data_IF_100211149473
#
_entry.id   IF_100211149473
#
_cell.length_a   1.000
_cell.length_b   1.000
_cell.length_c   1.000
_cell.angle_alpha   90.00
_cell.angle_beta   90.00
_cell.angle_gamma   90.00
#
_symmetry.space_group_name_H-M   'P 1'
#
loop_
_entity.id
_entity.type
_entity.pdbx_description
1 polymer ?
#
# COMPACT_ATOMS: atom_id res chain seq x y z
N UNK A 1 -24.12 -4.20 -10.54
CA UNK A 1 -25.40 -4.09 -9.81
C UNK A 1 -24.61 -2.74 -8.50
N UNK A 2 -25.28 -1.56 -8.12
CA UNK A 2 -24.28 -0.52 -7.21
C UNK A 2 -25.60 -1.01 -6.17
N UNK A 3 -24.22 -1.15 -4.59
CA UNK A 3 -25.31 -1.74 -3.68
C UNK A 3 -25.83 -0.60 -3.42
N UNK A 4 -27.27 -0.26 -2.56
CA UNK A 4 -28.32 0.61 -2.24
C UNK A 4 -28.46 0.32 -0.75
N UNK A 5 -27.77 0.55 0.16
CA UNK A 5 -27.63 -0.16 1.77
C UNK A 5 -27.29 1.12 2.69
N UNK A 6 -27.52 0.97 3.76
CA UNK A 6 -27.70 2.46 4.41
C UNK A 6 -26.79 2.09 5.43
N UNK A 7 -26.11 0.90 5.14
CA UNK A 7 -24.39 0.29 5.98
C UNK A 7 -23.66 0.25 5.10
N UNK A 8 -22.22 0.70 5.93
CA UNK A 8 -20.95 0.65 5.28
C UNK A 8 -20.89 -0.87 4.72
N UNK A 9 -20.06 -1.38 3.58
CA UNK A 9 -20.02 -2.53 3.32
C UNK A 9 -17.96 -2.45 2.97
N UNK A 10 -17.78 -4.14 3.46
CA UNK A 10 -16.28 -4.32 3.47
C UNK A 10 -15.69 -4.35 2.18
N UNK A 11 -14.63 -3.41 1.74
CA UNK A 11 -13.67 -3.46 0.20
C UNK A 11 -13.37 -4.23 0.11
N UNK A 12 -12.57 -4.82 0.97
CA UNK A 12 -11.38 -6.47 0.91
C UNK A 12 -11.83 -7.27 0.47
N UNK A 13 -12.72 -8.03 0.76
CA UNK A 13 -13.13 -9.48 0.63
C UNK A 13 -14.74 -8.83 0.13
N UNK A 14 -14.96 -8.33 -0.66
CA UNK A 14 -16.23 -8.15 -1.35
C UNK A 14 -15.92 -8.23 -3.24
N UNK A 15 -16.46 -9.49 -3.96
CA UNK A 15 -16.09 -9.59 -5.33
C UNK A 15 -16.80 -8.61 -5.92
N UNK A 16 -18.23 -8.29 -5.69
CA UNK A 16 -19.49 -7.97 -6.08
C UNK A 16 -19.05 -6.42 -6.54
N UNK A 17 -18.16 -5.87 -5.93
CA UNK A 17 -17.77 -4.16 -6.00
C UNK A 17 -17.18 -4.19 -7.36
N UNK A 18 -16.39 -5.24 -7.51
CA UNK A 18 -15.18 -4.82 -8.92
C UNK A 18 -16.38 -5.18 -10.30
N UNK A 19 -16.85 -6.66 -10.21
CA UNK A 19 -17.87 -6.95 -10.90
C UNK A 19 -19.09 -5.47 -11.19
N UNK A 20 -19.53 -4.44 -10.03
CA UNK A 20 -20.44 -3.84 -9.66
C UNK A 20 -20.43 -2.07 -10.92
N UNK A 21 -18.78 -2.09 -10.23
CA UNK A 21 -18.31 -1.01 -11.14
C UNK A 21 -17.95 -0.87 -12.55
N UNK A 22 -17.19 -2.24 -13.61
CA UNK A 22 -16.93 -2.48 -14.52
C UNK A 22 -17.93 -3.11 -15.29
N UNK A 23 -19.26 -3.27 -15.48
CA UNK A 23 -20.44 -4.08 -15.89
C UNK A 23 -19.77 -4.01 -17.46
N UNK A 24 -18.79 -3.20 -17.74
CA UNK A 24 -18.14 -3.57 -19.46
C UNK A 24 -17.92 -4.72 -19.78
N UNK A 25 -16.84 -5.21 -19.03
CA UNK A 25 -15.77 -6.34 -18.26
C UNK A 25 -16.34 -7.64 -18.11
N UNK A 26 -17.12 -7.32 -16.74
CA UNK A 26 -18.08 -8.44 -16.15
C UNK A 26 -19.89 -8.28 -16.67
N UNK A 27 -20.00 -8.64 -17.90
CA UNK A 27 -21.38 -8.27 -18.47
C UNK A 27 -22.55 -9.38 -17.64
N UNK A 28 -21.52 -10.55 -17.18
CA UNK A 28 -22.81 -11.53 -16.98
C UNK A 28 -22.80 -11.67 -15.30
N UNK A 29 -21.35 -10.63 -14.36
CA UNK A 29 -21.94 -9.95 -13.06
C UNK A 29 -21.20 -11.48 -12.27
N UNK A 30 -20.30 -12.45 -13.42
CA UNK A 30 -19.63 -13.35 -13.22
C UNK A 30 -18.14 -13.40 -13.02
N UNK A 31 -17.14 -14.08 -12.36
CA UNK A 31 -15.63 -13.93 -12.80
C UNK A 31 -15.08 -13.08 -11.71
N UNK A 32 -15.70 -12.65 -10.45
CA UNK A 32 -14.69 -11.78 -9.95
C UNK A 32 -13.20 -12.44 -9.27
N UNK A 33 -12.84 -11.64 -8.77
CA UNK A 33 -11.02 -11.47 -8.38
C UNK A 33 -10.65 -12.54 -7.79
N UNK A 34 -11.84 -12.09 -6.19
CA UNK A 34 -11.96 -12.62 -4.93
C UNK A 34 -13.12 -13.63 -4.74
N UNK A 35 -13.28 -14.76 -5.37
CA UNK A 35 -14.76 -15.75 -5.64
C UNK A 35 -14.53 -16.47 -5.06
N UNK A 36 -14.74 -16.75 -3.71
CA UNK A 36 -15.02 -17.64 -2.81
C UNK A 36 -15.74 -18.96 -3.43
N UNK A 37 -16.52 -18.65 -4.41
CA UNK A 37 -17.21 -20.04 -4.77
C UNK A 37 -15.94 -20.71 -6.04
N UNK A 38 -15.13 -20.53 -6.07
CA UNK A 38 -14.14 -20.99 -6.88
C UNK A 38 -13.60 -21.98 -5.97
N UNK A 39 -13.03 -23.22 -6.65
CA UNK A 39 -12.74 -24.20 -6.41
C UNK A 39 -11.36 -24.20 -6.05
N UNK A 40 -10.29 -23.31 -6.72
CA UNK A 40 -9.46 -22.96 -6.57
C UNK A 40 -8.84 -21.33 -6.29
N UNK A 41 -8.62 -21.27 -5.39
CA UNK A 41 -8.08 -20.07 -4.58
C UNK A 41 -6.93 -19.57 -5.29
N UNK A 42 -7.13 -18.12 -5.78
CA UNK A 42 -6.21 -17.41 -6.54
C UNK A 42 -5.61 -16.42 -6.09
N UNK A 43 -4.53 -16.11 -5.72
CA UNK A 43 -4.30 -15.07 -5.05
C UNK A 43 -4.69 -13.59 -5.94
N UNK A 44 -5.09 -12.27 -5.80
CA UNK A 44 -5.16 -11.17 -6.20
C UNK A 44 -4.38 -10.77 -7.61
N UNK A 45 -3.03 -10.51 -6.90
CA UNK A 45 -2.36 -10.63 -8.11
C UNK A 45 -2.15 -11.20 -9.00
N UNK A 46 -2.32 -12.63 -8.51
CA UNK A 46 -2.00 -13.60 -9.77
C UNK A 46 -2.72 -13.78 -10.98
N UNK A 47 -4.36 -13.44 -9.92
CA UNK A 47 -5.63 -12.98 -11.15
C UNK A 47 -5.54 -11.65 -12.03
N UNK A 48 -5.30 -10.77 -11.44
CA UNK A 48 -5.28 -9.84 -12.24
C UNK A 48 -3.98 -9.80 -13.21
N UNK A 49 -2.85 -10.42 -13.41
CA UNK A 49 -1.83 -10.64 -14.17
C UNK A 49 -2.18 -11.39 -15.43
N UNK A 50 -3.33 -12.31 -15.06
CA UNK A 50 -4.59 -13.33 -16.42
C UNK A 50 -5.00 -12.20 -16.58
N UNK A 51 -5.64 -11.71 -16.21
CA UNK A 51 -6.62 -10.66 -16.99
C UNK A 51 -6.20 -9.68 -17.65
N UNK A 52 -5.13 -9.30 -17.29
CA UNK A 52 -4.23 -8.36 -18.32
C UNK A 52 -3.43 -9.20 -19.46
N UNK A 53 -3.19 -9.88 -19.18
CA UNK A 53 -2.55 -10.73 -20.40
C UNK A 53 -3.66 -11.53 -20.58
N UNK A 54 -5.02 -11.69 -20.77
CA UNK A 54 -5.92 -12.17 -21.57
C UNK A 54 -6.41 -11.91 -23.01
N UNK A 55 -6.61 -13.41 -23.58
CA UNK A 55 -6.54 -13.29 -25.20
C UNK A 55 -7.06 -12.29 -25.64
N UNK A 56 -8.19 -11.56 -25.27
CA UNK A 56 -8.98 -10.81 -25.67
C UNK A 56 -8.75 -9.30 -25.52
N UNK A 57 -7.47 -8.96 -24.94
CA UNK A 57 -7.03 -7.50 -24.68
C UNK A 57 -8.34 -6.56 -23.84
N UNK A 58 -9.36 -6.99 -23.54
CA UNK A 58 -10.56 -6.26 -23.00
C UNK A 58 -10.10 -5.53 -21.76
N UNK A 59 -9.54 -6.46 -20.69
CA UNK A 59 -8.75 -5.74 -19.90
C UNK A 59 -7.51 -4.68 -19.49
N UNK A 60 -6.78 -5.20 -20.89
CA UNK A 60 -5.39 -4.45 -21.01
C UNK A 60 -6.10 -2.97 -21.36
N UNK A 61 -6.92 -2.81 -22.55
CA UNK A 61 -7.46 -1.86 -23.78
C UNK A 61 -8.40 -0.99 -22.58
N UNK A 62 -9.03 -1.21 -21.38
CA UNK A 62 -10.18 -0.76 -20.66
C UNK A 62 -9.74 0.58 -20.14
N UNK A 63 -9.82 1.92 -20.46
CA UNK A 63 -9.56 2.99 -20.04
C UNK A 63 -9.13 3.27 -18.30
N UNK A 64 -10.22 2.48 -17.87
CA UNK A 64 -10.36 2.39 -15.81
C UNK A 64 -9.71 1.54 -15.37
N UNK A 65 -9.69 0.58 -16.57
CA UNK A 65 -9.70 -1.19 -15.49
C UNK A 65 -8.27 -0.97 -14.33
N UNK A 66 -7.07 -0.84 -14.83
CA UNK A 66 -5.61 -1.09 -14.89
C UNK A 66 -5.43 0.51 -13.23
N UNK A 67 -6.32 1.22 -13.81
CA UNK A 67 -6.21 2.50 -12.83
C UNK A 67 -7.45 2.07 -11.35
N UNK A 68 -8.30 1.57 -11.70
CA UNK A 68 -9.27 1.03 -10.05
C UNK A 68 -8.27 -0.08 -9.47
N UNK A 69 -7.90 -1.52 -10.38
CA UNK A 69 -7.25 -2.39 -10.01
C UNK A 69 -6.10 -1.91 -8.99
N UNK A 70 -5.03 -0.83 -9.89
CA UNK A 70 -3.75 -0.03 -8.92
C UNK A 70 -4.03 0.26 -7.74
N UNK A 71 -5.34 1.43 -7.59
CA UNK A 71 -5.44 2.10 -6.43
C UNK A 71 -6.09 1.16 -5.55
N UNK A 72 -6.63 -0.12 -5.38
CA UNK A 72 -7.33 -1.06 -4.39
C UNK A 72 -6.07 -1.81 -4.31
N UNK A 73 -4.86 -2.64 -4.90
CA UNK A 73 -3.45 -2.84 -4.38
C UNK A 73 -3.08 -1.80 -3.57
N UNK A 74 -2.33 -0.33 -4.20
CA UNK A 74 -2.36 0.88 -3.37
C UNK A 74 -2.74 0.74 -1.58
N UNK A 75 -4.08 0.72 -1.80
CA UNK A 75 -5.13 1.06 -0.58
C UNK A 75 -4.46 -0.59 0.68
N UNK A 76 -4.98 -1.18 0.08
CA UNK A 76 -4.49 -2.63 0.54
C UNK A 76 -3.70 -2.67 1.22
N UNK A 77 -2.30 -2.11 0.28
CA UNK A 77 -0.76 -2.06 0.93
C UNK A 77 -0.85 -1.51 2.21
N UNK A 78 -1.33 -0.05 1.53
CA UNK A 78 -0.94 0.95 2.81
C UNK A 78 -1.68 0.27 4.48
N UNK A 79 -3.30 0.37 4.12
CA UNK A 79 -3.65 -0.01 4.93
C UNK A 79 -3.04 -1.20 6.00
N UNK A 80 -2.40 -2.52 5.44
CA UNK A 80 -2.01 -3.75 5.91
C UNK A 80 -0.38 -2.95 6.18
N UNK A 81 0.42 -2.37 5.77
CA UNK A 81 1.21 -1.66 6.73
C UNK A 81 1.05 -0.41 7.82
N UNK A 82 -0.01 0.37 7.43
CA UNK A 82 -0.68 0.84 8.65
C UNK A 82 -0.89 -0.41 10.09
N UNK A 83 -1.88 -1.20 9.61
CA UNK A 83 -2.02 -2.36 10.75
C UNK A 83 -0.74 -2.58 10.89
N UNK A 84 -0.08 -3.19 10.67
CA UNK A 84 0.96 -3.33 11.22
C UNK A 84 1.87 -3.00 11.94
N UNK A 85 2.52 -1.94 11.25
CA UNK A 85 2.52 -0.08 11.88
C UNK A 85 1.85 0.11 13.89
N UNK A 86 0.66 -0.14 13.66
CA UNK A 86 -0.04 -0.59 15.10
C UNK A 86 0.64 -1.63 15.92
N UNK A 87 0.62 -2.71 15.15
CA UNK A 87 0.74 -3.86 16.38
C UNK A 87 1.96 -3.97 16.95
N UNK A 88 2.71 -3.35 15.78
CA UNK A 88 4.22 -2.52 16.72
C UNK A 88 4.42 -2.62 18.31
N UNK A 89 5.01 -3.67 19.15
CA UNK A 89 5.02 -3.06 20.60
C UNK A 89 5.55 -1.93 21.04
N UNK A 90 6.59 -1.29 20.22
CA UNK A 90 7.79 0.05 20.40
C UNK A 90 6.33 1.11 19.92
N UNK A 91 5.49 1.09 19.38
CA UNK A 91 4.63 2.35 18.84
C UNK A 91 4.39 3.01 19.40
N UNK A 92 3.30 2.90 21.11
CA UNK A 92 3.35 3.40 22.45
C UNK A 92 4.70 4.01 22.75
N UNK A 93 6.01 3.04 22.99
CA UNK A 93 6.81 3.58 23.81
C UNK A 93 7.62 4.78 22.49
N UNK A 94 7.46 4.51 20.87
CA UNK A 94 7.69 5.87 20.01
C UNK A 94 6.68 7.19 20.14
N UNK A 95 5.89 7.25 21.05
CA UNK A 95 4.79 7.87 20.59
C UNK A 95 5.52 8.89 22.00
N UNK A 96 5.22 7.64 23.18
CA UNK A 96 4.92 8.64 24.64
C UNK A 96 7.43 9.29 24.76
N UNK A 97 7.84 8.59 23.56
CA UNK A 97 8.90 9.30 23.38
C UNK A 97 9.06 10.65 22.71
N UNK A 98 8.34 10.61 21.49
CA UNK A 98 7.67 11.39 20.67
C UNK A 98 7.31 13.10 21.34
N UNK A 99 6.28 12.81 22.31
CA UNK A 99 5.48 13.65 23.29
C UNK A 99 6.37 14.26 24.38
N UNK A 100 7.24 13.56 24.66
CA UNK A 100 7.91 13.44 25.93
C UNK A 100 9.64 15.00 25.25
N UNK A 101 9.87 14.92 23.65
CA UNK A 101 10.46 15.59 22.74
C UNK A 101 9.63 17.28 22.92
N UNK A 102 10.98 17.94 23.34
CA UNK A 102 10.40 19.59 23.26
C UNK A 102 10.93 19.80 21.53
N UNK A 103 10.54 21.05 21.39
CA UNK A 103 10.80 21.35 19.78
C UNK A 103 12.18 22.22 19.90
N UNK A 104 13.00 22.42 20.73
CA UNK A 104 13.50 22.74 21.54
C UNK A 104 14.95 21.74 21.07
N UNK A 105 14.28 20.40 21.68
CA UNK A 105 15.62 19.58 21.37
C UNK A 105 15.70 19.17 19.91
N UNK A 106 14.41 19.27 19.02
CA UNK A 106 14.15 18.88 17.66
C UNK A 106 15.22 19.78 16.59
N UNK A 107 14.99 21.14 17.29
CA UNK A 107 16.00 21.77 16.27
C UNK A 107 17.05 21.46 16.64
N UNK A 108 17.87 21.74 17.81
CA UNK A 108 19.02 21.36 17.86
C UNK A 108 19.56 19.70 17.37
N UNK A 109 18.96 19.31 17.32
CA UNK A 109 18.97 17.61 16.07
C UNK A 109 19.27 18.07 15.09
N UNK A 110 18.33 18.93 14.29
CA UNK A 110 18.27 19.17 13.05
C UNK A 110 19.57 19.99 12.60
N UNK A 111 20.18 20.55 13.57
CA UNK A 111 21.73 21.85 13.27
C UNK A 111 22.48 20.84 13.62
N UNK A 112 21.94 19.79 14.27
CA UNK A 112 23.48 18.83 14.19
C UNK A 112 23.92 18.12 13.48
N UNK A 113 22.33 17.31 12.79
CA UNK A 113 22.75 16.75 11.30
C UNK A 113 23.07 17.39 9.77
N UNK A 114 22.77 18.77 9.86
CA UNK A 114 23.20 19.61 8.95
C UNK A 114 24.88 19.95 8.71
N UNK A 115 25.16 19.78 10.03
CA UNK A 115 26.39 19.95 10.12
C UNK A 115 27.69 18.25 10.12
N UNK A 116 26.22 17.26 10.02
CA UNK A 116 27.60 15.67 9.57
C UNK A 116 28.02 15.43 10.82
N UNK A 117 27.87 15.86 12.28
CA UNK A 117 28.45 15.74 13.14
C UNK A 117 27.13 14.54 14.07
N UNK A 118 26.02 13.78 13.17
CA UNK A 118 25.39 12.60 13.70
C UNK A 118 25.76 12.15 15.02
N UNK A 119 26.62 11.26 14.88
CA UNK A 119 27.22 10.32 15.24
C UNK A 119 27.44 10.76 17.15
N UNK A 120 27.15 11.87 17.63
CA UNK A 120 27.19 12.12 19.16
C UNK A 120 25.80 13.27 19.37
N UNK A 121 24.91 12.74 19.50
CA UNK A 121 23.47 13.46 19.62
C UNK A 121 23.75 12.94 20.83
N UNK A 122 23.51 14.05 21.76
CA UNK A 122 23.56 13.58 23.07
C UNK A 122 22.34 12.72 23.76
N UNK A 123 21.18 13.40 23.39
CA UNK A 123 20.09 12.73 23.84
C UNK A 123 20.01 11.18 23.03
N UNK A 124 19.83 10.62 23.91
CA UNK A 124 19.86 8.71 24.16
C UNK A 124 18.24 8.51 23.36
N UNK A 125 17.12 9.23 23.91
CA UNK A 125 15.74 9.45 23.70
C UNK A 125 15.48 10.01 21.57
N UNK A 126 16.58 10.82 21.50
CA UNK A 126 16.43 10.98 20.12
C UNK A 126 16.98 10.28 19.13
N UNK A 127 17.61 9.53 19.68
CA UNK A 127 19.03 8.36 19.26
C UNK A 127 17.69 6.76 18.95
N UNK A 128 16.86 6.61 20.01
CA UNK A 128 16.22 5.44 20.39
C UNK A 128 14.97 5.72 19.17
N UNK A 129 14.41 7.38 19.33
CA UNK A 129 13.60 7.60 18.12
C UNK A 129 13.62 7.36 16.88
N UNK A 130 14.93 7.66 16.67
CA UNK A 130 15.82 7.63 15.19
C UNK A 130 16.02 5.97 14.65
N UNK A 131 16.16 5.41 15.59
CA UNK A 131 16.16 3.67 15.50
C UNK A 131 14.67 3.03 15.21
N UNK A 132 13.74 3.67 15.55
CA UNK A 132 12.55 2.95 15.59
C UNK A 132 11.88 3.45 14.32
N UNK A 133 11.79 4.78 14.46
CA UNK A 133 11.83 5.56 12.59
C UNK A 133 12.16 4.96 11.62
N UNK A 134 13.85 4.94 11.47
CA UNK A 134 14.73 3.95 10.64
C UNK A 134 13.71 2.30 10.31
N UNK A 135 13.48 1.70 11.68
CA UNK A 135 13.28 0.64 11.03
C UNK A 135 11.75 0.71 10.98
N UNK A 136 10.88 1.82 11.10
CA UNK A 136 9.12 1.76 10.33
C UNK A 136 9.45 2.07 8.69
N UNK A 137 10.44 3.27 8.59
CA UNK A 137 10.98 3.80 7.17
C UNK A 137 11.41 2.59 6.30
N UNK A 138 12.23 1.53 6.69
CA UNK A 138 12.69 0.36 6.20
C UNK A 138 11.40 -0.59 5.38
N UNK A 139 10.31 -0.87 6.63
CA UNK A 139 9.33 -1.38 6.01
C UNK A 139 8.23 -0.85 4.78
N UNK A 140 8.36 0.33 5.03
CA UNK A 140 7.23 1.00 4.23
C UNK A 140 8.11 1.67 2.76
N UNK A 141 9.08 2.18 2.63
CA UNK A 141 10.19 2.22 1.12
C UNK A 141 10.74 0.28 0.35
N UNK A 142 10.59 -0.46 1.00
CA UNK A 142 10.30 -1.49 0.11
C UNK A 142 9.75 -1.82 -0.91
N UNK A 143 8.43 -1.52 -0.30
CA UNK A 143 7.32 -1.73 -1.55
C UNK A 143 7.58 -0.70 -2.80
N UNK A 144 8.12 0.64 -2.80
CA UNK A 144 7.89 1.70 -3.41
C UNK A 144 9.13 1.25 -4.82
N UNK A 145 10.31 0.52 -4.16
CA UNK A 145 11.34 0.29 -5.32
C UNK A 145 10.85 -1.22 -6.27
N UNK A 146 9.70 -2.06 -5.86
CA UNK A 146 9.59 -2.81 -6.38
C UNK A 146 8.88 -2.78 -7.33
N UNK A 147 7.67 -1.57 -7.61
CA UNK A 147 7.27 -1.67 -8.74
C UNK A 147 7.89 -0.39 -10.09
N UNK A 148 8.97 -0.12 -9.49
CA UNK A 148 9.93 0.38 -10.26
C UNK A 148 10.33 -0.01 -11.10
N UNK A 149 11.25 -1.48 -10.59
CA UNK A 149 11.64 -2.62 -11.52
C UNK A 149 11.05 -3.88 -12.13
N UNK A 150 9.28 -3.12 -11.84
CA UNK A 150 8.30 -3.65 -13.18
C UNK A 150 7.00 -3.20 -14.02
N UNK A 151 7.81 -1.67 -13.97
CA UNK A 151 7.43 -1.24 -15.31
C UNK A 151 8.39 -1.27 -16.84
N UNK A 152 7.11 -1.87 -17.57
CA UNK A 152 8.07 -3.08 -18.70
C UNK A 152 8.69 -1.69 -19.60
N UNK A 153 9.69 -1.36 -19.98
CA UNK A 153 10.22 -0.94 -21.10
C UNK A 153 9.60 -1.14 -22.45
N UNK A 154 8.81 -0.22 -22.76
CA UNK A 154 7.98 -0.02 -24.03
C UNK A 154 7.85 1.46 -24.46
N UNK A 155 8.80 2.11 -24.29
CA UNK A 155 9.29 3.60 -24.55
C UNK A 155 10.58 3.50 -25.20
N UNK A 156 11.05 2.97 -25.92
CA UNK A 156 12.36 2.68 -26.56
C UNK A 156 12.45 2.57 -27.52
N UNK A 157 11.71 1.63 -28.73
CA UNK A 157 11.41 2.05 -29.91
C UNK A 157 10.61 2.49 -30.53
N UNK A 158 10.52 3.99 -31.16
CA UNK A 158 10.21 4.84 -32.13
C UNK A 158 11.62 5.37 -33.02
#
# INVERSE_FOLDING_TARGET
MIPRGNRPVNEYSNPNILLGILPALFPYGCGAIEDDSRSVQIDFREHLRYLIVFRNRRFEEHYSFIFVVFNILQHRTACFHAHLMTLIRYFQQSAQLLESLSSADIATALVNISKGTYSNIADQRINTLMKHIRGVLWYCKEPRQRFTSLAPSYLAQS
#
